data_IF_809535899326
#
_entry.id   IF_809535899326
#
_cell.length_a   1.000
_cell.length_b   1.000
_cell.length_c   1.000
_cell.angle_alpha   90.00
_cell.angle_beta   90.00
_cell.angle_gamma   90.00
#
_symmetry.space_group_name_H-M   'P 1'
#
loop_
_entity.id
_entity.type
_entity.pdbx_description
1 polymer ?
#
# COMPACT_ATOMS: atom_id res chain seq x y z
N UNK A 1 2.31 -3.22 12.05
CA UNK A 1 2.58 -2.74 11.30
C UNK A 1 1.99 -2.58 10.02
N UNK A 2 2.19 -4.08 9.59
CA UNK A 2 1.42 -4.23 8.04
C UNK A 2 -0.01 -3.73 8.59
N UNK A 3 -0.70 -3.83 9.31
CA UNK A 3 -1.88 -3.68 9.65
C UNK A 3 -2.26 -2.31 10.20
N UNK A 4 -1.84 -1.40 10.02
CA UNK A 4 -1.86 -0.03 10.28
C UNK A 4 -2.55 0.14 11.73
N UNK A 5 -1.52 -0.72 12.77
CA UNK A 5 -2.38 -0.99 13.85
C UNK A 5 -0.56 -1.28 15.33
N UNK A 6 0.10 -0.60 15.50
CA UNK A 6 1.24 -0.16 16.26
C UNK A 6 1.15 0.68 17.27
N UNK A 7 -0.01 1.01 17.64
CA UNK A 7 -0.66 1.12 18.63
C UNK A 7 -0.62 3.05 18.70
N UNK A 8 0.62 3.50 17.99
CA UNK A 8 0.74 5.15 18.53
C UNK A 8 -0.58 6.08 18.36
N UNK A 9 -1.63 5.41 17.96
CA UNK A 9 -2.89 5.91 18.19
C UNK A 9 -3.36 7.34 17.35
N UNK A 10 -2.52 7.74 16.64
CA UNK A 10 -2.72 8.94 15.40
C UNK A 10 -1.69 8.70 14.48
N UNK A 11 -2.40 8.94 13.27
CA UNK A 11 -1.01 9.20 12.33
C UNK A 11 0.15 9.82 12.14
N UNK A 12 1.15 9.28 11.61
CA UNK A 12 2.47 9.81 11.92
C UNK A 12 3.26 9.42 10.58
N UNK A 13 4.38 10.55 10.40
CA UNK A 13 5.02 10.70 9.41
C UNK A 13 4.23 10.76 7.65
N UNK A 14 2.95 11.92 8.29
CA UNK A 14 2.21 12.19 7.15
C UNK A 14 2.98 13.30 6.17
N UNK A 15 2.18 13.78 5.21
CA UNK A 15 2.85 15.05 4.17
C UNK A 15 3.52 15.63 4.98
N UNK A 16 2.80 16.16 5.92
CA UNK A 16 3.87 17.43 6.69
C UNK A 16 5.16 17.04 7.47
N UNK A 17 4.62 15.62 8.29
CA UNK A 17 5.80 15.44 8.74
C UNK A 17 7.07 15.24 8.39
N UNK A 18 7.21 14.72 6.78
CA UNK A 18 7.90 14.38 5.68
C UNK A 18 8.60 15.55 4.94
N UNK A 19 8.29 16.86 5.43
CA UNK A 19 8.54 18.07 4.58
C UNK A 19 9.99 18.35 4.44
N UNK A 20 10.53 18.56 3.61
CA UNK A 20 12.26 18.43 3.99
C UNK A 20 12.52 20.16 4.23
N UNK A 21 13.32 19.83 5.41
CA UNK A 21 14.08 20.83 6.22
C UNK A 21 13.18 21.42 7.36
N UNK A 22 11.66 20.44 7.49
CA UNK A 22 10.74 21.18 8.39
C UNK A 22 9.78 19.77 9.27
N UNK A 23 9.90 18.65 8.46
CA UNK A 23 9.57 17.57 9.26
C UNK A 23 10.56 17.10 9.95
N UNK A 24 10.26 15.82 10.56
CA UNK A 24 11.35 14.99 11.45
C UNK A 24 13.20 14.61 10.35
N UNK A 25 13.65 14.83 10.77
CA UNK A 25 15.06 14.94 10.61
C UNK A 25 15.25 13.36 10.35
N UNK A 26 14.43 12.06 10.92
CA UNK A 26 15.20 10.93 11.12
C UNK A 26 13.67 9.88 11.43
N UNK A 27 13.31 9.96 10.15
CA UNK A 27 12.33 8.67 10.23
C UNK A 27 12.03 7.67 11.35
N UNK A 28 13.11 7.12 11.59
CA UNK A 28 12.71 6.12 12.63
C UNK A 28 12.91 6.53 14.09
N UNK A 29 13.84 7.70 14.09
CA UNK A 29 14.17 8.20 15.57
C UNK A 29 12.58 8.43 16.19
N UNK A 30 12.25 9.80 15.14
CA UNK A 30 10.62 10.21 15.30
C UNK A 30 9.81 9.29 15.81
N UNK A 31 9.59 7.69 14.65
CA UNK A 31 8.95 7.17 15.17
C UNK A 31 8.62 6.08 16.70
N UNK A 32 10.13 5.84 16.66
CA UNK A 32 10.59 5.22 18.28
C UNK A 32 10.40 5.85 19.97
N UNK A 33 10.49 7.22 19.06
CA UNK A 33 10.25 8.35 20.18
C UNK A 33 9.01 8.79 20.67
N UNK A 34 7.72 8.11 19.98
CA UNK A 34 6.12 8.07 20.15
C UNK A 34 6.03 7.47 20.74
N UNK A 35 4.95 7.66 21.84
CA UNK A 35 4.55 7.07 23.17
C UNK A 35 3.04 5.71 21.98
N UNK A 36 3.09 4.54 23.03
CA UNK A 36 2.11 3.90 22.35
C UNK A 36 0.98 3.59 23.54
N UNK A 37 0.25 4.73 23.37
CA UNK A 37 -1.16 4.56 24.40
C UNK A 37 -2.07 3.40 23.79
N UNK A 38 -1.51 2.48 23.05
CA UNK A 38 -3.11 1.98 22.54
C UNK A 38 -2.27 0.17 22.29
N UNK A 39 -2.91 -0.98 22.62
CA UNK A 39 -2.53 -1.85 22.77
C UNK A 39 -1.73 -2.06 21.72
N UNK A 40 -0.73 -2.77 20.99
CA UNK A 40 -0.68 -2.98 18.98
C UNK A 40 -0.92 -4.04 18.97
N UNK A 41 -1.81 -4.08 17.69
CA UNK A 41 -2.97 -5.09 17.14
C UNK A 41 -4.02 -4.83 17.45
N UNK A 42 -4.59 -4.40 18.70
CA UNK A 42 -5.80 -4.06 19.03
C UNK A 42 -6.61 -2.72 18.74
N UNK A 43 -6.17 -1.56 17.65
CA UNK A 43 -6.89 -0.82 17.02
C UNK A 43 -6.59 -0.43 15.75
N UNK A 44 -6.94 0.22 14.43
CA UNK A 44 -6.25 0.31 13.29
C UNK A 44 -6.33 1.65 13.63
N UNK A 45 -5.17 2.34 12.90
CA UNK A 45 -4.64 3.80 13.05
C UNK A 45 -4.05 4.28 11.86
N UNK A 46 -4.66 4.47 10.27
CA UNK A 46 -3.13 4.26 9.42
C UNK A 46 -2.42 5.68 9.30
N UNK A 47 -1.29 5.12 8.77
CA UNK A 47 -0.04 6.20 9.61
C UNK A 47 0.80 5.24 8.22
N UNK A 48 1.68 6.53 8.16
CA UNK A 48 2.57 6.18 6.43
C UNK A 48 3.75 5.49 7.99
N UNK A 49 4.38 6.40 9.11
CA UNK A 49 5.08 5.65 9.66
C UNK A 49 5.25 4.19 10.00
N UNK A 50 4.19 3.04 9.96
CA UNK A 50 4.05 1.93 9.98
C UNK A 50 4.72 1.27 8.87
N UNK A 51 4.33 1.84 7.54
CA UNK A 51 4.85 1.18 6.51
C UNK A 51 6.16 1.39 6.15
N UNK A 52 6.87 3.05 7.04
CA UNK A 52 8.28 3.55 6.54
C UNK A 52 9.16 2.36 7.72
N UNK A 53 8.99 1.84 8.60
CA UNK A 53 9.22 1.35 9.62
C UNK A 53 9.71 -0.46 9.30
N UNK A 54 8.08 -1.02 8.73
CA UNK A 54 8.21 -1.98 8.06
C UNK A 54 9.14 -1.96 6.92
N UNK A 55 9.68 -1.10 6.09
CA UNK A 55 10.26 -1.12 4.99
C UNK A 55 11.77 -1.07 5.59
N UNK A 56 12.14 -0.13 6.55
CA UNK A 56 13.52 -0.45 7.29
C UNK A 56 13.92 -1.94 7.94
N UNK A 57 12.48 -2.12 8.51
CA UNK A 57 12.88 -3.62 9.05
C UNK A 57 13.57 -4.63 7.86
N UNK A 58 12.41 -4.45 6.65
CA UNK A 58 12.91 -5.76 5.71
C UNK A 58 14.58 -5.26 5.32
N UNK A 59 14.75 -3.81 5.27
CA UNK A 59 16.26 -3.60 4.79
C UNK A 59 17.44 -4.13 5.73
N UNK A 60 16.79 -4.39 7.24
CA UNK A 60 17.65 -5.02 8.21
C UNK A 60 17.81 -6.28 8.02
N UNK A 61 16.88 -7.00 7.70
CA UNK A 61 16.39 -8.42 7.37
C UNK A 61 17.21 -8.91 6.31
N UNK A 62 17.27 -8.24 4.82
CA UNK A 62 17.77 -8.46 3.57
C UNK A 62 19.23 -8.15 3.68
N UNK A 63 19.63 -7.42 4.42
CA UNK A 63 20.74 -6.74 4.21
C UNK A 63 21.70 -6.14 2.97
N UNK A 64 20.61 -5.16 2.32
CA UNK A 64 20.41 -4.68 1.27
C UNK A 64 19.43 -3.51 1.05
N UNK A 65 19.44 -2.25 0.39
CA UNK A 65 18.54 -1.25 0.13
C UNK A 65 17.07 -1.61 -0.15
N UNK A 66 16.22 -1.62 0.61
CA UNK A 66 14.84 -2.11 -0.16
C UNK A 66 14.48 -1.77 -1.36
N UNK A 67 15.06 -0.63 -1.99
CA UNK A 67 14.71 -0.60 -3.51
C UNK A 67 15.42 -1.26 -4.79
N UNK A 68 16.95 -1.94 -3.72
CA UNK A 68 17.85 -2.59 -4.81
C UNK A 68 16.75 -4.54 -4.61
N UNK A 69 16.37 -4.37 -3.49
CA UNK A 69 15.63 -5.55 -3.14
C UNK A 69 14.70 -5.98 -3.86
N UNK A 70 13.73 -4.87 -3.80
CA UNK A 70 12.24 -5.11 -4.86
C UNK A 70 12.64 -5.09 -6.35
N UNK A 71 13.72 -4.57 -6.80
CA UNK A 71 13.74 -4.36 -7.95
C UNK A 71 14.72 -5.75 -8.74
N UNK A 72 15.49 -6.34 -7.72
CA UNK A 72 15.80 -7.86 -8.04
C UNK A 72 14.62 -8.80 -8.06
N UNK A 73 13.90 -8.90 -7.22
CA UNK A 73 13.17 -9.96 -6.61
C UNK A 73 11.77 -9.56 -7.27
N UNK A 74 11.31 -8.61 -7.58
CA UNK A 74 9.59 -8.34 -7.95
C UNK A 74 9.93 -7.37 -9.70
N UNK A 75 10.70 -6.19 -9.33
CA UNK A 75 10.28 -5.46 -10.84
C UNK A 75 10.98 -5.50 -11.98
N UNK A 76 11.89 -6.24 -12.01
CA UNK A 76 12.63 -7.07 -12.62
C UNK A 76 12.11 -8.26 -13.58
N UNK A 77 11.50 -9.55 -12.28
CA UNK A 77 11.05 -10.33 -12.91
C UNK A 77 9.68 -10.08 -13.68
N UNK A 78 8.96 -8.69 -13.01
CA UNK A 78 8.01 -7.96 -14.22
C UNK A 78 8.02 -7.55 -15.43
N UNK A 79 9.28 -7.46 -15.83
CA UNK A 79 9.95 -6.30 -17.16
C UNK A 79 9.07 -4.89 -16.53
N UNK A 80 9.52 -4.39 -15.30
CA UNK A 80 9.96 -3.18 -14.41
C UNK A 80 11.22 -2.19 -14.79
N UNK A 81 11.07 -1.47 -14.58
CA UNK A 81 12.00 -0.17 -14.72
C UNK A 81 12.44 -0.09 -13.27
N UNK A 82 13.57 0.29 -13.07
CA UNK A 82 14.15 0.93 -11.76
C UNK A 82 13.48 2.23 -11.60
N UNK A 83 12.07 1.87 -10.48
CA UNK A 83 11.28 3.44 -10.19
C UNK A 83 12.16 4.55 -9.54
N UNK A 84 11.29 5.60 -9.80
CA UNK A 84 11.83 7.12 -9.26
C UNK A 84 11.06 6.50 -8.09
N UNK A 85 11.80 6.66 -7.04
CA UNK A 85 11.70 6.81 -4.77
C UNK A 85 11.63 7.94 -4.56
N UNK A 86 11.03 8.57 -3.59
CA UNK A 86 11.40 9.34 -2.65
C UNK A 86 11.91 8.69 -1.13
N UNK A 87 12.87 9.16 -0.64
CA UNK A 87 13.34 8.88 0.55
C UNK A 87 13.79 9.59 1.44
N UNK A 88 14.06 8.84 2.85
CA UNK A 88 14.48 9.45 4.18
C UNK A 88 15.14 10.31 4.15
N UNK A 89 15.81 11.24 4.90
CA UNK A 89 16.59 11.86 5.23
C UNK A 89 17.93 11.58 5.63
N UNK A 90 17.98 9.42 5.76
CA UNK A 90 19.08 8.66 5.92
C UNK A 90 18.93 7.75 4.66
N UNK A 91 18.68 8.11 3.52
CA UNK A 91 18.28 7.44 2.16
C UNK A 91 17.90 6.19 2.04
N UNK A 92 16.90 5.86 2.91
CA UNK A 92 16.24 4.55 2.99
C UNK A 92 14.91 4.98 2.13
N UNK A 93 14.71 4.27 1.21
CA UNK A 93 13.27 4.60 0.60
C UNK A 93 11.92 4.97 1.32
N UNK A 94 11.14 5.51 0.95
CA UNK A 94 10.07 6.05 2.26
C UNK A 94 8.86 4.62 1.43
N UNK A 95 8.80 3.81 2.43
CA UNK A 95 7.93 3.08 2.29
C UNK A 95 6.30 3.27 2.71
N UNK A 96 6.41 4.53 2.90
CA UNK A 96 4.79 5.28 3.38
C UNK A 96 4.38 5.60 2.03
N UNK A 97 5.19 5.84 0.74
CA UNK A 97 4.86 6.50 -0.16
C UNK A 97 5.76 6.84 -1.20
N UNK A 98 5.63 8.16 -2.05
CA UNK A 98 6.64 8.50 -3.28
C UNK A 98 7.89 7.86 -4.22
N UNK A 99 6.99 6.25 -4.51
CA UNK A 99 7.34 5.73 -5.18
C UNK A 99 6.41 6.12 -6.82
N UNK A 100 7.01 6.57 -7.92
CA UNK A 100 6.92 6.67 -9.12
C UNK A 100 6.34 5.81 -10.28
N UNK A 101 5.08 5.12 -10.38
CA UNK A 101 5.08 4.07 -11.34
C UNK A 101 3.95 4.37 -12.29
N UNK A 102 4.23 3.87 -13.42
CA UNK A 102 3.44 4.06 -14.81
C UNK A 102 1.84 3.44 -14.20
N UNK A 103 0.58 3.69 -14.91
CA UNK A 103 -0.05 3.22 -14.52
C UNK A 103 -0.18 1.60 -14.81
N UNK A 104 0.83 1.15 -16.68
CA UNK A 104 0.97 -0.09 -16.34
C UNK A 104 1.59 -1.16 -15.59
N UNK A 105 2.71 -0.25 -15.23
CA UNK A 105 3.07 -0.71 -13.93
C UNK A 105 2.51 -1.31 -12.91
N UNK A 106 1.40 -0.14 -12.47
CA UNK A 106 0.23 -0.65 -11.17
C UNK A 106 -0.39 -1.30 -11.94
N UNK A 107 -1.05 -2.14 -12.77
CA UNK A 107 -1.56 -2.79 -13.37
C UNK A 107 -0.78 -4.24 -13.38
N UNK A 108 0.40 -4.15 -13.60
CA UNK A 108 1.56 -5.69 -13.36
C UNK A 108 1.52 -6.23 -11.93
N UNK A 109 1.61 -4.87 -10.75
CA UNK A 109 1.73 -5.33 -9.91
C UNK A 109 0.13 -5.69 -8.98
N UNK A 110 -1.28 -5.28 -10.04
CA UNK A 110 -1.73 -6.01 -9.53
C UNK A 110 -2.30 -7.53 -10.74
N UNK A 111 -2.18 -7.65 -11.71
CA UNK A 111 -1.88 -9.03 -11.89
C UNK A 111 -0.83 -10.27 -11.16
N UNK A 112 0.09 -9.39 -10.70
CA UNK A 112 1.10 -10.21 -10.15
C UNK A 112 0.07 -11.35 -8.64
N UNK A 113 -0.66 -10.17 -8.24
CA UNK A 113 -1.97 -10.82 -7.45
C UNK A 113 -2.77 -11.29 -7.57
N UNK A 114 -3.43 -11.04 -9.10
CA UNK A 114 -4.56 -11.87 -9.71
C UNK A 114 -4.33 -13.23 -9.63
N UNK A 115 -3.02 -13.65 -10.24
CA UNK A 115 -2.14 -14.84 -10.85
C UNK A 115 -1.60 -15.61 -9.37
N UNK A 116 -2.64 -15.39 -8.24
CA UNK A 116 -2.08 -15.58 -6.68
C UNK A 116 -0.01 -15.75 -6.65
N UNK A 117 -0.13 -14.36 -7.25
CA UNK A 117 1.76 -14.32 -6.84
C UNK A 117 2.88 -14.98 -8.12
N UNK A 118 1.89 -15.52 -8.96
CA UNK A 118 2.74 -15.94 -10.45
C UNK A 118 2.58 -14.77 -11.71
N UNK A 119 3.71 -14.82 -12.08
CA UNK A 119 4.28 -13.89 -13.19
C UNK A 119 5.73 -14.76 -13.94
N UNK A 120 4.75 -15.10 -15.71
CA UNK A 120 5.15 -16.00 -16.65
C UNK A 120 5.30 -17.79 -16.17
N UNK A 121 4.43 -17.78 -15.35
CA UNK A 121 4.92 -19.10 -14.88
C UNK A 121 5.87 -19.36 -13.55
N UNK A 122 6.98 -18.28 -12.82
CA UNK A 122 7.12 -18.19 -12.28
C UNK A 122 6.45 -18.09 -10.69
N UNK A 123 6.80 -18.44 -9.95
CA UNK A 123 6.36 -17.89 -8.38
C UNK A 123 6.96 -16.31 -7.32
N UNK A 124 6.97 -15.39 -7.84
CA UNK A 124 7.58 -14.15 -7.22
C UNK A 124 6.53 -13.83 -5.97
N UNK A 125 5.88 -14.36 -5.80
CA UNK A 125 5.18 -13.86 -3.93
C UNK A 125 4.41 -15.46 -3.50
N UNK A 126 4.52 -15.61 -2.71
CA UNK A 126 4.29 -17.18 -2.17
C UNK A 126 2.42 -16.83 -2.54
N UNK A 127 2.13 -18.01 -3.03
CA UNK A 127 0.12 -17.64 -3.07
C UNK A 127 -0.21 -17.69 -1.76
N UNK A 128 0.26 -18.46 -0.82
CA UNK A 128 0.00 -18.39 0.88
C UNK A 128 0.10 -16.74 1.34
N UNK A 129 1.07 -15.71 1.17
CA UNK A 129 1.32 -14.48 1.19
C UNK A 129 0.11 -14.05 0.89
N UNK A 130 -0.55 -14.13 -0.56
CA UNK A 130 -1.39 -12.80 -1.59
C UNK A 130 -2.60 -13.58 -0.99
N UNK A 131 -2.84 -14.97 -0.23
CA UNK A 131 -3.91 -14.71 0.43
C UNK A 131 -4.18 -14.12 1.87
N UNK A 132 -3.24 -13.95 2.20
CA UNK A 132 -2.72 -13.18 3.83
C UNK A 132 -2.83 -12.42 3.89
N UNK A 133 -2.64 -11.18 2.51
CA UNK A 133 -2.64 -9.95 2.75
C UNK A 133 -3.80 -8.91 2.06
N UNK A 134 -4.76 -10.30 1.05
CA UNK A 134 -6.07 -10.09 0.56
C UNK A 134 -7.55 -10.19 2.08
N UNK A 135 -6.78 -10.88 3.27
CA UNK A 135 -7.50 -11.09 4.43
C UNK A 135 -7.60 -10.21 5.24
N UNK A 136 -9.28 -9.47 5.54
CA UNK A 136 -9.60 -8.41 6.59
C UNK A 136 -8.46 -8.76 7.67
N UNK A 137 -7.96 -7.92 8.14
CA UNK A 137 -7.46 -7.73 9.91
C UNK A 137 -8.21 -7.32 10.63
N UNK A 138 -9.08 -6.01 10.31
CA UNK A 138 -9.72 -5.06 10.57
C UNK A 138 -10.98 -4.89 9.47
N UNK A 139 -11.72 -4.84 10.24
CA UNK A 139 -13.31 -4.57 9.55
C UNK A 139 -13.98 -3.43 10.11
N UNK A 140 -14.52 -2.56 9.21
CA UNK A 140 -14.91 -1.40 10.09
C UNK A 140 -16.40 -0.99 9.93
N UNK A 141 -17.05 -0.60 10.04
CA UNK A 141 -18.62 -0.50 10.61
C UNK A 141 -19.38 0.27 9.18
N UNK A 142 -20.40 -0.16 9.05
CA UNK A 142 -20.91 0.95 7.70
C UNK A 142 -21.25 1.81 7.26
N UNK A 143 -20.39 2.85 6.74
CA UNK A 143 -20.56 4.10 6.49
C UNK A 143 -20.97 4.60 5.36
N UNK A 144 -20.96 6.50 5.17
CA UNK A 144 -21.12 7.03 3.80
C UNK A 144 -20.16 6.34 2.97
N UNK A 145 -18.74 5.95 3.07
CA UNK A 145 -17.60 5.90 2.00
C UNK A 145 -17.57 4.22 2.12
N UNK A 146 -18.16 3.80 0.71
CA UNK A 146 -18.44 2.22 0.62
C UNK A 146 -17.06 1.74 0.46
N UNK A 147 -16.07 2.49 0.31
CA UNK A 147 -14.46 1.85 0.03
C UNK A 147 -14.23 1.50 1.27
N UNK A 148 -14.89 1.98 2.80
CA UNK A 148 -14.08 1.70 3.83
C UNK A 148 -14.64 0.68 4.49
N UNK A 149 -14.37 -0.46 3.89
CA UNK A 149 -14.46 -1.76 4.49
C UNK A 149 -13.90 -2.12 5.65
N UNK A 150 -12.83 -2.64 5.12
CA UNK A 150 -11.59 -3.43 6.06
C UNK A 150 -10.07 -2.83 5.69
N UNK A 151 -9.45 -3.44 6.49
CA UNK A 151 -7.89 -3.79 6.20
C UNK A 151 -7.33 -4.95 6.04
N UNK A 152 -6.46 -5.30 4.79
CA UNK A 152 -5.28 -6.35 5.47
C UNK A 152 -3.71 -6.37 5.77
N UNK A 153 -2.94 -6.65 4.89
CA UNK A 153 -1.83 -6.48 5.21
C UNK A 153 -1.39 -5.34 3.83
N UNK A 154 -1.40 -4.28 4.37
CA UNK A 154 -1.26 -2.97 3.38
C UNK A 154 -1.69 -2.65 2.02
N UNK A 155 -2.83 -3.53 2.26
CA UNK A 155 -4.12 -3.52 0.78
C UNK A 155 -5.52 -3.13 1.82
N UNK A 156 -6.59 -2.56 1.57
CA UNK A 156 -7.51 -1.65 1.47
C UNK A 156 -8.52 -3.12 1.56
N UNK A 157 -9.31 -3.79 1.88
CA UNK A 157 -10.48 -4.30 1.82
C UNK A 157 -11.59 -3.41 0.50
N UNK A 158 -12.08 -4.29 -0.73
CA UNK A 158 -12.71 -3.14 -1.05
C UNK A 158 -14.10 -3.65 -1.16
N UNK A 159 -15.23 -2.92 -1.38
CA UNK A 159 -16.67 -3.52 -1.17
C UNK A 159 -17.52 -4.90 -2.05
N UNK A 160 -16.28 -5.14 -2.88
CA UNK A 160 -17.06 -6.21 -3.84
C UNK A 160 -16.44 -7.76 -3.12
N UNK A 161 -17.17 -8.92 -3.25
CA UNK A 161 -16.93 -9.62 -2.55
C UNK A 161 -15.26 -10.62 -2.84
N UNK A 162 -14.46 -10.50 -1.97
CA UNK A 162 -13.07 -11.28 -2.45
C UNK A 162 -12.67 -10.16 -3.22
N UNK A 163 -12.53 -9.22 -3.10
CA UNK A 163 -11.26 -7.76 -3.86
C UNK A 163 -10.89 -6.88 -2.74
N UNK A 164 -9.78 -6.99 -3.28
CA UNK A 164 -8.96 -5.95 -2.62
C UNK A 164 -8.23 -4.76 -3.50
N UNK A 165 -7.59 -3.70 -2.78
CA UNK A 165 -7.18 -2.43 -3.76
C UNK A 165 -5.80 -2.03 -2.84
N UNK A 166 -4.96 -2.05 -3.64
CA UNK A 166 -3.82 -0.76 -3.38
C UNK A 166 -4.08 0.97 -3.73
N UNK A 167 -4.63 1.91 -3.19
CA UNK A 167 -5.07 3.10 -3.02
C UNK A 167 -3.92 4.13 -2.82
N UNK A 168 -3.76 5.44 -3.35
CA UNK A 168 -3.00 6.24 -2.80
C UNK A 168 -3.78 7.36 -3.51
N UNK A 169 -3.13 8.71 -2.27
CA UNK A 169 -3.45 10.05 -2.07
C UNK A 169 -3.82 9.99 -3.98
N UNK A 170 -4.55 11.15 -4.24
CA UNK A 170 -4.39 11.83 -5.51
C UNK A 170 -5.22 10.89 -6.76
N UNK A 171 -5.63 9.96 -6.36
CA UNK A 171 -6.17 9.20 -7.46
C UNK A 171 -5.72 7.96 -7.91
N UNK A 172 -4.92 7.62 -7.55
CA UNK A 172 -4.15 6.37 -7.69
C UNK A 172 -4.98 4.73 -7.16
N UNK A 173 -5.25 4.44 -8.37
CA UNK A 173 -6.16 3.41 -7.37
C UNK A 173 -5.61 1.83 -8.58
N UNK A 174 -5.37 0.47 -7.27
CA UNK A 174 -5.44 -0.84 -8.83
C UNK A 174 -5.80 -1.59 -7.60
N UNK A 175 -7.31 -2.14 -8.25
CA UNK A 175 -8.21 -3.04 -7.45
C UNK A 175 -8.16 -4.19 -8.40
N UNK A 176 -8.21 -5.32 -7.48
CA UNK A 176 -8.00 -6.75 -7.43
C UNK A 176 -9.50 -7.03 -7.23
N UNK A 177 -10.04 -7.91 -8.40
CA UNK A 177 -11.30 -8.97 -8.26
C UNK A 177 -11.14 -9.96 -8.56
N UNK A 178 -10.40 -10.75 -7.88
CA UNK A 178 -10.36 -12.15 -7.56
C UNK A 178 -11.50 -13.00 -8.77
N UNK A 179 -12.61 -12.84 -8.04
CA UNK A 179 -13.75 -13.63 -8.67
C UNK A 179 -14.04 -13.28 -9.93
N UNK A 180 -13.59 -12.04 -10.60
CA UNK A 180 -14.43 -12.00 -11.84
C UNK A 180 -13.08 -12.13 -12.71
N UNK A 181 -11.56 -12.21 -12.41
CA UNK A 181 -10.50 -12.55 -13.10
C UNK A 181 -9.91 -10.90 -13.61
N UNK A 182 -10.22 -10.01 -12.82
CA UNK A 182 -10.06 -9.04 -13.42
C UNK A 182 -9.01 -7.83 -12.31
N UNK A 183 -8.23 -6.80 -12.50
CA UNK A 183 -7.60 -5.94 -12.49
C UNK A 183 -7.81 -4.60 -13.15
N UNK A 184 -8.24 -3.67 -12.01
CA UNK A 184 -8.10 -2.28 -12.27
C UNK A 184 -7.12 -1.25 -11.78
N UNK A 185 -6.52 -0.60 -12.74
CA UNK A 185 -6.08 0.29 -12.43
C UNK A 185 -6.17 1.39 -13.11
N UNK A 186 -6.10 2.60 -11.94
CA UNK A 186 -6.64 4.45 -12.34
C UNK A 186 -5.36 4.91 -11.78
N UNK A 187 -4.98 6.00 -12.80
CA UNK A 187 -4.03 7.14 -12.45
C UNK A 187 -5.10 8.49 -12.58
N UNK A 188 -5.37 9.23 -12.10
CA UNK A 188 -5.86 10.37 -11.83
C UNK A 188 -5.02 11.43 -11.42
N UNK A 189 -4.64 12.72 -12.10
CA UNK A 189 -3.90 14.27 -11.19
C UNK A 189 -4.16 14.69 -10.76
N UNK A 190 -5.96 14.33 -10.44
CA UNK A 190 -6.75 15.17 -9.31
C UNK A 190 -6.60 15.31 -8.12
N UNK A 191 -5.55 16.25 -7.71
CA UNK A 191 -5.71 17.13 -5.99
C UNK A 191 -6.68 16.84 -5.68
N UNK A 192 -7.28 16.69 -4.69
CA UNK A 192 -8.74 16.73 -4.03
C UNK A 192 -9.85 16.13 -4.44
N UNK A 193 -9.77 14.98 -5.39
CA UNK A 193 -11.20 14.55 -5.73
C UNK A 193 -11.28 12.71 -6.15
N UNK A 194 -10.77 12.01 -5.21
CA UNK A 194 -10.41 10.94 -5.00
C UNK A 194 -11.57 10.16 -4.99
N UNK A 195 -12.70 10.35 -4.08
CA UNK A 195 -13.63 10.31 -4.04
C UNK A 195 -14.35 10.03 -5.29
N UNK A 196 -14.41 11.02 -5.73
CA UNK A 196 -15.14 11.40 -7.30
C UNK A 196 -14.66 9.83 -8.11
N UNK A 197 -13.38 9.65 -8.51
CA UNK A 197 -12.32 8.74 -9.03
C UNK A 197 -13.04 7.10 -8.19
N UNK A 198 -13.04 7.17 -7.03
CA UNK A 198 -13.36 6.26 -6.68
C UNK A 198 -15.57 5.63 -6.98
N UNK A 199 -15.47 6.76 -7.11
CA UNK A 199 -17.01 6.87 -7.37
C UNK A 199 -17.69 6.28 -8.52
N UNK A 200 -16.84 7.18 -9.24
CA UNK A 200 -16.90 6.70 -10.63
C UNK A 200 -16.74 5.47 -11.54
N UNK A 201 -15.45 5.01 -10.79
CA UNK A 201 -15.02 3.41 -11.28
C UNK A 201 -16.27 2.55 -10.48
N UNK A 202 -16.32 2.80 -9.01
CA UNK A 202 -18.20 2.28 -8.92
C UNK A 202 -18.97 1.80 -9.50
N UNK A 203 -19.72 3.40 -9.74
CA UNK A 203 -21.12 3.70 -10.44
C UNK A 203 -21.22 3.57 -12.05
N UNK A 204 -19.92 3.63 -12.97
CA UNK A 204 -20.21 3.41 -14.05
C UNK A 204 -19.12 2.16 -15.12
N UNK A 205 -18.69 0.96 -13.89
CA UNK A 205 -17.49 -0.05 -14.46
C UNK A 205 -18.15 -0.98 -13.60
N UNK A 206 -17.68 -0.89 -12.08
CA UNK A 206 -17.42 -2.01 -11.39
C UNK A 206 -19.27 -2.91 -10.58
N UNK A 207 -20.21 -1.70 -10.98
CA UNK A 207 -21.28 -1.98 -10.78
C UNK A 207 -22.29 -2.78 -12.31
N UNK A 208 -21.80 -2.82 -13.46
CA UNK A 208 -21.71 -3.44 -14.53
C UNK A 208 -20.87 -5.31 -14.58
N UNK A 209 -20.27 -5.37 -13.62
CA UNK A 209 -19.32 -6.45 -13.99
C UNK A 209 -20.57 -7.75 -13.22
#
# INVERSE_FOLDING_TARGET
LLCMSSGCGKALLMNEDRRPGVGAPDYEKYMMAQPVPVEPGSAFCYSSADSILAAHMVERAVGKRMGEYLYEKVFQPLDMGWPLWEHDPQGHPNGGGGMYLTCTEMMKLGQLYLAEGKWKGEQIVSRDWVQEVSTPKFTFEPSADLWHVGYGYQFWISPYPGSYRADGAFGQITTILPEKGLVVSIQCPERGNFDQVKRALHEHFLMEL
#
